data_IF_031637318278
#
_entry.id   IF_031637318278
#
_cell.length_a   1.000
_cell.length_b   1.000
_cell.length_c   1.000
_cell.angle_alpha   90.00
_cell.angle_beta   90.00
_cell.angle_gamma   90.00
#
_symmetry.space_group_name_H-M   'P 1'
#
loop_
_entity.id
_entity.type
_entity.pdbx_description
1 polymer ?
#
# COMPACT_ATOMS: atom_id res chain seq x y z
N UNK A 1 19.32 38.44 -13.77
CA UNK A 1 18.04 38.58 -13.68
C UNK A 1 17.21 37.00 -14.04
N UNK A 2 17.34 36.76 -15.59
CA UNK A 2 16.62 35.63 -16.24
C UNK A 2 17.35 34.19 -16.02
N UNK A 3 18.15 34.06 -15.42
CA UNK A 3 19.19 32.89 -15.13
C UNK A 3 18.22 32.03 -12.99
N UNK A 4 17.90 33.48 -12.85
CA UNK A 4 17.37 33.25 -11.04
C UNK A 4 15.66 32.95 -11.56
N UNK A 5 15.53 33.47 -12.64
CA UNK A 5 13.59 32.87 -12.77
C UNK A 5 13.93 31.64 -13.39
N UNK A 6 14.37 31.50 -14.60
CA UNK A 6 14.26 30.11 -14.76
C UNK A 6 14.75 29.05 -13.66
N UNK A 7 15.32 29.32 -12.33
CA UNK A 7 15.69 28.57 -11.67
C UNK A 7 14.72 28.52 -11.00
N UNK A 8 13.70 29.52 -10.41
CA UNK A 8 12.39 29.55 -9.60
C UNK A 8 11.65 28.43 -10.39
N UNK A 9 11.42 28.78 -11.85
CA UNK A 9 10.32 28.44 -12.37
C UNK A 9 10.66 26.63 -12.85
N UNK A 10 11.89 25.98 -12.69
CA UNK A 10 12.38 24.73 -12.69
C UNK A 10 11.36 24.09 -11.41
N UNK A 11 12.20 24.68 -10.45
CA UNK A 11 11.91 24.31 -8.88
C UNK A 11 10.58 24.39 -8.94
N UNK A 12 9.73 25.01 -9.01
CA UNK A 12 8.11 25.27 -8.83
C UNK A 12 7.44 24.09 -10.09
N UNK A 13 7.87 23.89 -11.10
CA UNK A 13 7.47 22.65 -11.65
C UNK A 13 7.83 21.44 -10.87
N UNK A 14 8.92 21.42 -10.59
CA UNK A 14 9.10 19.98 -9.74
C UNK A 14 8.28 19.84 -8.50
N UNK A 15 8.47 20.79 -8.19
CA UNK A 15 7.38 20.93 -6.95
C UNK A 15 5.92 20.46 -7.20
N UNK A 16 5.46 21.06 -8.28
CA UNK A 16 4.33 20.86 -9.10
C UNK A 16 4.25 19.04 -9.19
N UNK A 17 4.99 18.92 -9.72
CA UNK A 17 5.02 17.52 -10.50
C UNK A 17 5.34 16.59 -8.97
N UNK A 18 5.97 16.34 -8.20
CA UNK A 18 5.95 15.71 -6.76
C UNK A 18 4.77 15.99 -6.14
N UNK A 19 3.60 17.16 -6.13
CA UNK A 19 2.32 16.95 -5.30
C UNK A 19 1.97 16.28 -6.34
N UNK A 20 1.85 16.25 -7.65
CA UNK A 20 0.94 15.37 -8.36
C UNK A 20 0.85 13.97 -8.29
N UNK A 21 2.31 13.85 -8.27
CA UNK A 21 2.81 12.25 -8.11
C UNK A 21 2.14 11.57 -6.50
N UNK A 22 2.65 12.78 -6.01
CA UNK A 22 2.16 12.14 -3.97
C UNK A 22 0.55 11.60 -4.09
N UNK A 23 -0.30 12.77 -4.75
CA UNK A 23 -1.75 12.70 -4.91
C UNK A 23 -2.55 11.47 -5.89
N UNK A 24 -1.81 11.32 -6.73
CA UNK A 24 -2.12 10.61 -7.38
C UNK A 24 -1.79 8.85 -6.89
N UNK A 25 -0.87 8.85 -6.37
CA UNK A 25 -0.25 8.16 -5.19
C UNK A 25 -1.36 7.65 -4.06
N UNK A 26 -1.34 8.62 -3.42
CA UNK A 26 -2.79 8.64 -2.72
C UNK A 26 -4.10 8.18 -3.03
N UNK A 27 -4.58 8.92 -4.26
CA UNK A 27 -5.81 8.51 -4.78
C UNK A 27 -5.87 6.97 -5.22
N UNK A 28 -4.61 6.66 -5.92
CA UNK A 28 -4.72 4.87 -5.95
C UNK A 28 -4.70 4.39 -4.87
N UNK A 29 -4.60 4.33 -4.03
CA UNK A 29 -4.38 3.91 -2.42
C UNK A 29 -5.84 4.33 -1.77
N UNK A 30 -5.88 5.04 -1.95
CA UNK A 30 -7.76 5.34 -1.28
C UNK A 30 -8.81 4.69 -2.10
N UNK A 31 -8.18 4.82 -3.32
CA UNK A 31 -9.86 4.14 -4.22
C UNK A 31 -10.28 3.03 -3.59
N UNK A 32 -9.37 2.46 -2.90
CA UNK A 32 -9.85 1.17 -2.06
C UNK A 32 -9.04 0.65 -1.18
N UNK A 33 -8.34 1.86 0.31
CA UNK A 33 -7.46 0.71 1.32
C UNK A 33 -7.89 -1.03 1.70
N UNK A 34 -9.25 -1.42 1.74
CA UNK A 34 -10.09 -2.38 2.05
C UNK A 34 -9.22 -3.49 1.03
N UNK A 35 -9.47 -3.26 -0.22
CA UNK A 35 -8.66 -4.20 -1.21
C UNK A 35 -6.91 -4.30 -0.91
N UNK A 36 -6.66 -3.46 -0.56
CA UNK A 36 -4.95 -3.18 -0.91
C UNK A 36 -4.67 -3.74 0.32
N UNK A 37 -5.02 -3.58 1.48
CA UNK A 37 -5.17 -4.37 2.68
C UNK A 37 -5.56 -6.18 2.45
N UNK A 38 -6.74 -6.62 1.60
CA UNK A 38 -7.16 -7.96 1.28
C UNK A 38 -5.84 -8.75 0.57
N UNK A 39 -5.29 -8.11 -0.53
CA UNK A 39 -4.71 -8.35 -1.66
C UNK A 39 -3.16 -8.31 -0.60
N UNK A 40 -2.81 -7.57 -0.15
CA UNK A 40 -1.45 -7.96 1.06
C UNK A 40 -1.67 -8.90 1.79
N UNK A 41 -2.85 -9.25 2.48
CA UNK A 41 -2.85 -10.00 3.74
C UNK A 41 -2.47 -11.63 2.68
N UNK A 42 -3.13 -11.60 1.71
CA UNK A 42 -3.17 -12.82 0.27
C UNK A 42 -2.45 -13.06 0.22
N UNK A 43 -1.11 -12.56 -0.19
CA UNK A 43 0.06 -12.16 -0.64
C UNK A 43 1.14 -12.86 0.98
N UNK A 44 1.23 -12.27 1.87
CA UNK A 44 1.28 -13.05 3.24
C UNK A 44 1.45 -13.90 3.62
N UNK A 45 -0.18 -14.62 3.20
CA UNK A 45 -0.76 -16.06 3.65
C UNK A 45 0.14 -16.63 2.50
N UNK A 46 0.45 -16.58 1.08
CA UNK A 46 1.38 -17.76 0.32
C UNK A 46 2.45 -16.94 0.54
N UNK A 47 3.16 -16.38 0.74
CA UNK A 47 4.57 -16.76 1.47
C UNK A 47 4.56 -17.47 3.04
N UNK A 48 3.94 -17.10 3.74
CA UNK A 48 4.16 -18.03 4.93
C UNK A 48 3.82 -19.16 4.80
N UNK A 49 2.78 -19.73 3.77
CA UNK A 49 2.67 -21.43 3.33
C UNK A 49 3.17 -21.90 2.45
N UNK A 50 4.46 -21.16 1.66
CA UNK A 50 5.09 -21.87 0.87
C UNK A 50 5.89 -22.25 1.60
N UNK A 51 6.84 -22.01 2.80
CA UNK A 51 7.59 -23.14 3.23
C UNK A 51 6.90 -24.38 3.75
N UNK A 52 7.09 -25.40 3.37
CA UNK A 52 6.51 -26.36 4.12
C UNK A 52 6.92 -27.00 5.75
N UNK A 53 8.29 -26.09 6.27
CA UNK A 53 8.65 -26.44 7.50
C UNK A 53 8.49 -25.34 8.53
N UNK A 54 7.69 -24.22 8.43
CA UNK A 54 7.45 -22.90 9.29
C UNK A 54 5.85 -23.18 10.14
N UNK A 55 6.18 -23.39 11.59
CA UNK A 55 5.64 -23.82 12.34
C UNK A 55 5.16 -21.91 12.67
N UNK A 56 3.85 -21.93 12.09
CA UNK A 56 3.48 -20.24 12.58
C UNK A 56 2.60 -20.62 13.73
N UNK A 57 3.19 -20.30 14.40
CA UNK A 57 2.20 -19.64 15.56
C UNK A 57 1.21 -18.35 15.73
N UNK A 58 -0.40 -18.45 15.64
CA UNK A 58 -0.49 -16.99 15.72
C UNK A 58 -1.74 -17.22 16.65
N UNK A 59 -2.37 -16.40 17.29
CA UNK A 59 -3.24 -15.93 18.23
C UNK A 59 -4.40 -16.54 17.38
N UNK A 60 -5.71 -17.10 17.56
CA UNK A 60 -7.01 -17.24 16.58
C UNK A 60 -7.38 -16.12 16.14
N UNK A 61 -7.45 -14.96 16.91
CA UNK A 61 -8.23 -13.77 16.82
C UNK A 61 -7.29 -12.82 16.54
N UNK A 62 -5.70 -13.13 15.86
CA UNK A 62 -5.01 -12.26 14.69
C UNK A 62 -5.83 -11.56 13.96
N UNK A 63 -5.13 -9.98 13.69
CA UNK A 63 -5.61 -10.00 12.31
C UNK A 63 -5.19 -9.97 11.48
N UNK A 64 -4.32 -11.23 11.81
CA UNK A 64 -3.64 -11.87 10.19
C UNK A 64 -4.89 -12.43 9.82
N UNK A 65 -5.65 -13.07 10.37
CA UNK A 65 -6.86 -13.90 9.88
C UNK A 65 -7.84 -13.15 9.21
N UNK A 66 -7.86 -12.00 9.63
CA UNK A 66 -9.25 -10.85 9.81
C UNK A 66 -10.38 -11.65 8.38
N UNK A 67 -9.43 -11.56 7.61
CA UNK A 67 -10.00 -11.65 5.59
C UNK A 67 -10.53 -13.22 5.68
N UNK A 68 -9.76 -13.91 6.81
CA UNK A 68 -9.69 -15.58 6.45
C UNK A 68 -11.14 -16.18 7.27
N UNK A 69 -11.12 -15.35 8.23
CA UNK A 69 -12.26 -15.79 9.41
C UNK A 69 -13.60 -14.86 8.81
N UNK A 70 -13.79 -13.98 7.75
CA UNK A 70 -14.89 -13.15 7.58
C UNK A 70 -15.93 -14.09 6.33
N UNK A 71 -14.79 -15.06 5.79
CA UNK A 71 -15.20 -15.81 4.34
C UNK A 71 -16.67 -17.05 5.23
N UNK A 72 -16.59 -16.88 6.35
CA UNK A 72 -17.10 -17.96 7.53
C UNK A 72 -18.74 -17.30 7.81
N UNK A 73 -19.45 -16.41 6.84
CA UNK A 73 -20.61 -16.17 7.32
C UNK A 73 -21.41 -15.40 6.19
N UNK A 74 -22.13 -16.68 5.67
CA UNK A 74 -23.07 -16.69 4.81
C UNK A 74 -23.48 -18.45 5.31
#
# INVERSE_FOLDING_TARGET
>A
IELANAYRDAEELRGQGDADAARIYAEAYEQDPEFYAFVRSLNAYKSSFSNKGDILLVEPDSDFFKYLNQQKGQ
#
